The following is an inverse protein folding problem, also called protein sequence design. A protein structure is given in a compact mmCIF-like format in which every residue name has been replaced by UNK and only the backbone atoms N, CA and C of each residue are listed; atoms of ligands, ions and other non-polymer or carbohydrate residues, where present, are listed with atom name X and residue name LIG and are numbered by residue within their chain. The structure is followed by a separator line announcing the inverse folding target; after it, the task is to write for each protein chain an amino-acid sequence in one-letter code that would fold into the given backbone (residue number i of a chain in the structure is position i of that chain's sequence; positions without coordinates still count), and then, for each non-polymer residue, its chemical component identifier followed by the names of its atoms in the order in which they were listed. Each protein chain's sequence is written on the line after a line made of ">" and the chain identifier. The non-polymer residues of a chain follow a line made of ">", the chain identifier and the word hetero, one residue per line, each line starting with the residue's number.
data_IF_588653934165
#
_entry.id   IF_588653934165
#
_cell.length_a   1.000
_cell.length_b   1.000
_cell.length_c   1.000
_cell.angle_alpha   90.00
_cell.angle_beta   90.00
_cell.angle_gamma   90.00
#
_symmetry.space_group_name_H-M   'P 1'
#
loop_
_entity.id
_entity.type
_entity.pdbx_description
1 polymer ?
#
# COMPACT_ATOMS: atom_id res chain seq x y z
N UNK A 1 14.55 2.53 -1.19
CA UNK A 1 13.59 3.69 -1.44
C UNK A 1 13.46 4.79 -0.97
N UNK A 2 14.29 5.87 -1.10
CA UNK A 2 13.08 7.73 -0.52
C UNK A 2 12.86 8.23 -1.36
N UNK A 3 11.41 8.63 -2.34
CA UNK A 3 11.34 9.16 -3.11
C UNK A 3 10.65 10.18 -2.76
N UNK A 4 10.99 11.69 -3.04
CA UNK A 4 10.99 13.09 -2.98
C UNK A 4 9.49 13.46 -3.33
N UNK A 5 8.92 12.69 -3.94
CA UNK A 5 7.62 13.00 -3.98
C UNK A 5 5.99 11.99 -3.83
N UNK A 6 4.87 12.03 -3.75
CA UNK A 6 3.93 11.10 -4.01
C UNK A 6 3.89 10.57 -5.36
N UNK A 7 3.77 9.26 -5.70
CA UNK A 7 3.38 8.39 -7.27
C UNK A 7 4.81 8.40 -7.50
N UNK A 8 5.98 7.76 -6.84
CA UNK A 8 7.32 7.49 -7.37
C UNK A 8 7.55 5.78 -7.00
N UNK A 9 6.93 5.74 -5.73
CA UNK A 9 7.55 4.19 -6.00
C UNK A 9 6.37 3.66 -4.98
N UNK A 10 6.03 2.71 -5.01
CA UNK A 10 4.43 2.38 -4.48
C UNK A 10 5.42 0.81 -4.01
N UNK A 11 4.77 0.12 -3.07
CA UNK A 11 5.21 -1.10 -2.43
C UNK A 11 4.33 -1.94 -2.13
N UNK A 12 3.69 -3.16 -2.92
CA UNK A 12 2.63 -3.96 -2.68
C UNK A 12 3.29 -5.41 -1.84
N UNK A 13 1.91 -5.76 -0.46
CA UNK A 13 1.90 -7.27 -0.39
C UNK A 13 0.85 -7.59 -0.32
N UNK A 14 0.83 -8.80 0.48
CA UNK A 14 -0.38 -9.60 0.57
C UNK A 14 -0.09 -10.14 2.40
N UNK A 15 -1.27 -9.86 3.16
CA UNK A 15 -1.54 -10.44 4.28
C UNK A 15 -2.77 -11.62 4.56
N UNK A 16 -2.88 -12.00 5.54
CA UNK A 16 -4.05 -12.94 5.88
C UNK A 16 -4.60 -12.55 7.28
N UNK A 17 -6.26 -12.76 6.97
CA UNK A 17 -7.03 -12.31 7.80
C UNK A 17 -7.74 -13.88 8.31
N UNK A 18 -7.65 -13.94 10.10
CA UNK A 18 -8.33 -14.69 10.45
C UNK A 18 -9.70 -14.65 10.58
N UNK A 19 -10.98 -15.47 10.10
CA UNK A 19 -12.37 -15.04 10.45
C UNK A 19 -12.81 -16.77 11.03
N UNK A 20 -14.18 -16.71 11.48
CA UNK A 20 -14.54 -17.90 12.06
C UNK A 20 -15.02 -19.07 10.21
N UNK A 21 -15.23 -17.70 9.53
CA UNK A 21 -16.23 -18.48 8.00
C UNK A 21 -14.89 -18.61 6.89
N UNK A 22 -13.18 -18.51 7.80
CA UNK A 22 -11.79 -19.18 7.03
C UNK A 22 -11.20 -17.86 6.78
N UNK A 23 -9.78 -18.10 6.26
CA UNK A 23 -8.83 -17.09 5.63
C UNK A 23 -9.38 -15.84 4.90
N UNK A 24 -9.45 -14.76 5.09
CA UNK A 24 -9.59 -13.74 4.31
C UNK A 24 -8.21 -12.99 3.91
N UNK A 25 -7.95 -12.85 2.93
CA UNK A 25 -6.41 -12.87 1.79
C UNK A 25 -6.96 -11.01 1.56
N UNK A 26 -5.72 -10.31 2.12
CA UNK A 26 -5.66 -8.72 1.84
C UNK A 26 -4.25 -8.41 1.02
N UNK A 27 -4.50 -8.02 0.20
CA UNK A 27 -3.64 -7.16 -1.28
C UNK A 27 -3.80 -5.56 -0.75
N UNK A 28 -2.82 -5.12 -0.58
CA UNK A 28 -2.52 -4.01 -0.15
C UNK A 28 -1.40 -3.45 -0.89
N UNK A 29 -1.66 -1.61 -1.52
CA UNK A 29 -0.49 -1.43 -1.97
C UNK A 29 -0.29 0.19 -1.10
N UNK A 30 0.65 0.64 -1.23
CA UNK A 30 1.53 1.69 -0.24
C UNK A 30 2.81 2.57 -0.67
N UNK A 31 1.95 3.88 -0.83
CA UNK A 31 3.14 4.88 -1.44
C UNK A 31 3.91 5.31 0.03
N UNK A 32 5.06 4.85 -0.74
CA UNK A 32 6.68 4.39 0.09
C UNK A 32 6.86 6.26 0.32
N UNK A 33 6.15 7.27 -0.35
CA UNK A 33 6.58 8.77 0.44
C UNK A 33 5.50 9.33 1.24
N UNK A 34 4.14 8.74 1.52
CA UNK A 34 3.19 9.33 2.47
C UNK A 34 2.64 8.00 3.68
N UNK A 35 3.41 6.76 3.33
CA UNK A 35 2.95 5.81 4.10
C UNK A 35 1.29 5.71 3.40
N UNK A 36 0.62 6.61 2.93
CA UNK A 36 -0.78 6.22 2.31
C UNK A 36 -1.00 4.89 1.75
N UNK A 37 -1.89 4.50 1.99
CA UNK A 37 -2.57 3.02 1.37
C UNK A 37 -3.46 3.76 0.06
N UNK A 38 -2.73 3.30 -1.04
CA UNK A 38 -3.32 3.82 -2.53
C UNK A 38 -4.16 3.25 -3.15
N UNK A 39 -4.03 1.58 -2.87
CA UNK A 39 -4.83 0.59 -2.86
C UNK A 39 -5.03 -0.78 -2.14
N UNK A 40 -6.43 -1.07 -2.47
CA UNK A 40 -6.42 -3.03 -1.39
C UNK A 40 -7.60 -3.66 -2.23
N UNK A 41 -7.88 -4.54 -2.00
CA UNK A 41 -8.31 -5.66 -1.85
C UNK A 41 -8.35 -6.65 -1.46
N UNK A 42 -9.88 -7.79 -1.11
CA UNK A 42 -9.85 -8.61 0.10
C UNK A 42 -10.75 -9.71 -0.66
N UNK A 43 -9.93 -11.03 -0.42
CA UNK A 43 -10.62 -12.27 -1.31
C UNK A 43 -10.52 -13.47 -0.44
N UNK A 44 -11.09 -14.45 -0.27
CA UNK A 44 -10.92 -15.83 0.38
C UNK A 44 -9.67 -16.80 -0.09
N UNK A 45 -9.45 -16.45 -1.34
CA UNK A 45 -8.17 -16.78 -2.10
C UNK A 45 -6.90 -15.95 -2.40
N UNK A 46 -5.98 -16.47 -2.63
CA UNK A 46 -5.05 -15.67 -3.49
C UNK A 46 -4.42 -15.57 -4.51
N UNK A 47 -5.47 -15.41 -5.86
CA UNK A 47 -5.38 -15.47 -7.00
C UNK A 47 -4.33 -14.38 -7.51
N UNK A 48 -3.81 -14.26 -8.74
CA UNK A 48 -3.59 -13.05 -9.62
C UNK A 48 -4.31 -12.16 -9.62
N UNK A 49 -5.27 -12.03 -9.86
CA UNK A 49 -6.77 -11.36 -9.20
C UNK A 49 -6.65 -10.05 -8.33
N UNK A 50 -6.67 -10.96 -7.36
CA UNK A 50 -6.16 -10.18 -5.67
C UNK A 50 -5.26 -9.20 -6.04
N UNK A 51 -4.19 -9.18 -6.47
CA UNK A 51 -3.18 -8.46 -6.62
C UNK A 51 -3.47 -7.26 -7.56
N UNK A 52 -4.14 -7.75 -8.76
CA UNK A 52 -4.22 -6.86 -9.88
C UNK A 52 -5.57 -5.82 -9.30
N UNK A 53 -7.05 -6.04 -8.78
CA UNK A 53 -7.54 -5.62 -8.29
C UNK A 53 -7.25 -4.57 -7.17
N UNK A 54 -6.16 -4.86 -6.82
CA UNK A 54 -5.53 -3.76 -6.00
C UNK A 54 -5.19 -2.76 -6.51
N UNK A 55 -4.03 -3.09 -7.17
CA UNK A 55 -3.23 -2.17 -8.02
C UNK A 55 -4.07 -1.58 -9.17
N UNK A 56 -5.07 -1.92 -9.68
CA UNK A 56 -6.17 -1.26 -10.36
C UNK A 56 -6.64 -0.17 -9.83
N UNK A 57 -7.31 -0.27 -8.69
CA UNK A 57 -7.86 0.62 -7.38
C UNK A 57 -6.87 1.35 -7.22
N UNK A 58 -5.44 1.30 -7.17
CA UNK A 58 -3.99 2.03 -6.43
C UNK A 58 -4.22 3.38 -7.73
N UNK A 59 -4.05 2.62 -9.51
CA UNK A 59 -3.90 3.67 -10.21
C UNK A 59 -5.19 4.11 -10.53
N UNK A 60 -6.40 3.85 -10.32
CA UNK A 60 -7.59 4.21 -10.43
C UNK A 60 -7.47 6.28 -9.91
N UNK A 61 -7.30 5.50 -8.32
CA UNK A 61 -7.13 6.54 -7.61
C UNK A 61 -6.39 7.56 -7.50
N UNK A 62 -5.32 7.30 -8.19
CA UNK A 62 -3.63 8.18 -8.27
C UNK A 62 -3.39 8.36 -9.37
N UNK A 63 -4.03 8.15 -10.41
CA UNK A 63 -3.33 8.00 -12.03
C UNK A 63 -1.97 8.87 -12.03
N UNK A 64 -1.41 7.56 -12.08
CA UNK A 64 0.29 7.85 -11.50
C UNK A 64 1.33 8.34 -12.94
N UNK A 65 1.77 9.12 -12.88
CA UNK A 65 2.22 9.54 -14.29
C UNK A 65 3.31 8.30 -14.45
N UNK A 66 4.19 8.35 -15.77
CA UNK A 66 4.58 6.85 -16.09
C UNK A 66 6.10 7.27 -15.69
N UNK A 67 6.50 5.79 -15.15
CA UNK A 67 7.83 5.73 -14.41
C UNK A 67 7.80 5.21 -13.30
N UNK A 68 6.62 5.36 -12.59
CA UNK A 68 6.10 4.69 -11.35
C UNK A 68 7.31 3.21 -11.03
N UNK A 69 7.52 3.13 -9.79
CA UNK A 69 8.13 2.05 -9.90
C UNK A 69 7.51 1.35 -8.66
N UNK A 70 6.91 -0.24 -9.01
CA UNK A 70 5.88 -1.29 -8.07
C UNK A 70 6.74 -1.56 -7.25
N UNK A 71 7.35 -2.05 -6.43
CA UNK A 71 7.85 -2.92 -5.82
C UNK A 71 7.27 -4.22 -5.15
N UNK A 72 7.09 -5.11 -4.80
CA UNK A 72 6.79 -6.53 -4.34
C UNK A 72 7.88 -7.39 -3.51
N UNK A 73 7.46 -8.84 -2.99
CA UNK A 73 8.35 -10.09 -3.19
C UNK A 73 8.08 -10.39 -4.46
N UNK A 74 8.86 -11.90 -5.00
CA UNK A 74 8.59 -12.89 -5.81
C UNK A 74 7.70 -13.80 -5.84
N UNK A 75 6.88 -13.75 -5.03
CA UNK A 75 5.30 -14.51 -5.02
C UNK A 75 4.99 -14.29 -6.51
N UNK A 76 4.29 -15.70 -6.60
CA UNK A 76 3.70 -16.21 -8.02
C UNK A 76 2.51 -15.24 -8.35
N UNK A 77 1.65 -14.51 -7.74
CA UNK A 77 0.95 -13.74 -7.62
C UNK A 77 1.20 -12.16 -8.54
N UNK A 78 2.49 -11.73 -8.43
CA UNK A 78 2.71 -10.60 -8.45
C UNK A 78 4.34 -10.90 -9.76
N UNK A 79 4.47 -11.98 -9.89
CA UNK A 79 5.47 -12.74 -11.41
C UNK A 79 3.82 -12.97 -12.63
N UNK A 80 3.03 -13.30 -12.08
CA UNK A 80 1.87 -13.75 -13.21
C UNK A 80 1.80 -12.68 -14.29
N UNK A 81 1.85 -13.18 -15.17
CA UNK A 81 1.36 -12.72 -16.64
C UNK A 81 0.53 -11.61 -16.58
N UNK A 82 -1.00 -11.91 -15.77
CA UNK A 82 -1.92 -10.47 -15.80
C UNK A 82 -1.17 -9.42 -14.96
N UNK A 83 -0.89 -9.35 -14.10
CA UNK A 83 0.01 -8.14 -13.43
C UNK A 83 0.97 -7.56 -13.87
N UNK A 84 1.97 -8.21 -14.65
CA UNK A 84 2.73 -7.66 -15.05
C UNK A 84 2.35 -6.51 -16.27
N UNK A 85 1.50 -7.37 -16.81
CA UNK A 85 1.05 -6.71 -18.21
C UNK A 85 0.15 -5.68 -17.84
N UNK A 86 -0.05 -5.29 -16.59
CA UNK A 86 -1.19 -4.64 -15.94
C UNK A 86 -0.37 -2.63 -15.46
N UNK A 87 0.92 -3.73 -15.08
CA UNK A 87 1.47 -2.67 -15.14
C UNK A 87 2.47 -1.67 -15.99
N UNK A 88 3.21 -2.99 -17.15
CA UNK A 88 2.93 -2.56 -18.32
C UNK A 88 2.35 -1.56 -19.19
N UNK A 89 1.39 -1.77 -19.25
CA UNK A 89 -0.24 -0.89 -19.48
C UNK A 89 -0.29 0.69 -18.62
N UNK A 90 0.22 0.72 -17.74
CA UNK A 90 0.48 1.91 -17.12
C UNK A 90 1.74 2.79 -17.08
N UNK A 91 2.71 2.01 -17.93
CA UNK A 91 4.32 2.69 -17.97
C UNK A 91 4.96 2.58 -16.71
N UNK A 92 4.42 1.39 -15.98
CA UNK A 92 4.93 1.20 -14.67
C UNK A 92 6.19 0.28 -14.42
N UNK A 93 6.83 0.33 -13.73
CA UNK A 93 8.33 -0.65 -13.64
C UNK A 93 8.18 -1.18 -12.60
N UNK A 94 8.02 -2.57 -12.84
CA UNK A 94 8.28 -3.53 -11.70
C UNK A 94 9.66 -3.87 -11.33
N UNK A 95 9.26 -4.01 -10.09
CA UNK A 95 11.02 -4.36 -9.56
C UNK A 95 10.36 -5.33 -7.74
N UNK A 96 11.21 -6.62 -7.82
CA UNK A 96 10.88 -7.55 -6.94
C UNK A 96 12.29 -7.65 -6.23
N UNK A 97 12.09 -7.59 -4.92
CA UNK A 97 13.02 -7.89 -3.63
C UNK A 97 13.75 -9.12 -4.45
N UNK A 98 14.87 -9.21 -3.83
CA UNK A 98 15.77 -10.49 -3.69
C UNK A 98 15.77 -11.33 -2.53
N UNK A 99 15.45 -12.51 -2.81
CA UNK A 99 15.27 -14.02 -1.87
C UNK A 99 16.17 -13.39 -0.52
N UNK A 100 15.44 -13.32 0.43
CA UNK A 100 16.24 -12.75 1.72
C UNK A 100 16.33 -11.11 2.10
N UNK A 101 16.33 -10.18 0.95
CA UNK A 101 16.46 -9.19 1.07
C UNK A 101 15.09 -8.11 1.08
N UNK A 102 14.89 -7.95 2.75
CA UNK A 102 13.61 -7.45 3.65
C UNK A 102 13.68 -5.57 3.24
N UNK A 103 14.62 -5.31 3.28
CA UNK A 103 14.55 -3.61 3.28
C UNK A 103 13.48 -2.93 3.03
N UNK A 104 13.27 -3.11 2.16
CA UNK A 104 11.61 -2.86 1.26
C UNK A 104 10.67 -3.25 1.69
N UNK A 105 10.33 -3.86 2.30
CA UNK A 105 8.88 -4.43 2.58
C UNK A 105 9.02 -4.24 4.48
N UNK A 106 9.86 -3.37 4.95
CA UNK A 106 9.72 -3.10 6.29
C UNK A 106 8.94 -1.98 6.49
N UNK A 107 8.23 -1.27 5.51
CA UNK A 107 7.26 -0.01 5.74
C UNK A 107 5.94 -0.52 5.25
N UNK A 108 5.67 -1.87 4.42
CA UNK A 108 4.61 -2.64 4.42
C UNK A 108 4.01 -3.95 5.83
N UNK A 109 5.30 -4.21 6.26
CA UNK A 109 5.58 -5.07 7.48
C UNK A 109 5.06 -4.16 9.09
N UNK A 110 5.37 -2.91 9.16
CA UNK A 110 4.83 -2.22 9.79
C UNK A 110 3.38 -1.89 9.58
N UNK A 111 2.51 -1.65 8.43
CA UNK A 111 1.93 -1.29 8.10
C UNK A 111 0.52 -2.84 8.71
N UNK A 112 1.02 -3.71 7.84
CA UNK A 112 0.01 -5.26 8.60
C UNK A 112 0.30 -5.22 10.11
N UNK A 113 1.50 -4.79 10.52
CA UNK A 113 1.63 -5.18 12.39
C UNK A 113 0.51 -3.95 12.98
N UNK A 114 0.82 -2.97 12.58
CA UNK A 114 -0.53 -1.56 13.27
C UNK A 114 -1.87 -2.27 13.03
N UNK A 115 -2.16 -2.71 11.77
CA UNK A 115 -3.72 -3.17 11.55
C UNK A 115 -4.02 -4.28 12.52
N UNK A 116 -2.85 -5.01 12.49
CA UNK A 116 -3.23 -6.43 13.42
C UNK A 116 -3.71 -5.74 15.03
N UNK A 117 -2.21 -5.48 15.44
CA UNK A 117 -2.72 -5.01 16.73
C UNK A 117 -3.54 -3.88 17.23
N UNK A 118 -4.17 -2.77 16.48
CA UNK A 118 -4.73 -1.97 16.29
C UNK A 118 -6.09 -2.07 16.17
N UNK A 119 -6.65 -3.36 15.34
CA UNK A 119 -7.77 -3.31 14.68
C UNK A 119 -8.33 -5.14 14.75
N UNK A 120 -7.25 -5.86 14.17
CA UNK A 120 -7.80 -7.53 13.63
C UNK A 120 -7.75 -8.43 14.75
N UNK A 121 -6.48 -8.38 15.99
CA UNK A 121 -6.08 -8.99 17.06
C UNK A 121 -7.46 -8.52 18.05
N UNK A 122 -7.71 -7.22 18.13
CA UNK A 122 -9.15 -7.16 18.99
C UNK A 122 -10.20 -7.54 18.84
N UNK A 123 -10.70 -8.61 17.59
CA UNK A 123 -11.56 -8.41 17.05
C UNK A 123 -11.87 -10.10 16.54
N UNK A 124 -13.35 -10.37 16.55
CA UNK A 124 -13.35 -11.96 16.08
C UNK A 124 -14.52 -12.05 15.05
N UNK A 125 -14.08 -11.65 14.35
CA UNK A 125 -14.74 -11.90 12.79
C UNK A 125 -15.76 -12.63 12.90
N UNK A 126 -16.58 -12.70 12.35
CA UNK A 126 -18.31 -13.97 11.67
C UNK A 126 -17.81 -14.46 10.79
N UNK A 127 -17.43 -13.77 9.55
CA UNK A 127 -17.27 -13.92 8.36
C UNK A 127 -16.52 -12.98 8.09
N UNK A 128 -16.49 -12.75 6.42
CA UNK A 128 -15.45 -12.31 5.33
C UNK A 128 -16.17 -10.44 5.85
N UNK A 129 -17.10 -10.68 5.25
CA UNK A 129 -18.23 -9.05 5.27
C UNK A 129 -17.87 -8.31 6.19
N UNK A 130 -18.05 -9.50 8.03
CA UNK A 130 -17.37 -8.39 8.90
C UNK A 130 -15.86 -7.70 8.53
N UNK A 131 -15.24 -8.53 7.99
CA UNK A 131 -13.56 -8.22 8.12
C UNK A 131 -13.34 -7.43 7.16
N UNK A 132 -14.19 -7.50 6.03
CA UNK A 132 -13.60 -6.62 4.97
C UNK A 132 -14.50 -5.10 5.45
N UNK A 133 -15.45 -5.09 6.22
CA UNK A 133 -16.27 -3.65 6.42
C UNK A 133 -15.54 -3.06 7.39
N UNK A 134 -14.44 -3.77 8.44
CA UNK A 134 -13.89 -3.35 9.55
C UNK A 134 -12.69 -2.91 9.19
N UNK A 135 -11.84 -3.45 8.33
CA UNK A 135 -10.35 -3.42 7.82
C UNK A 135 -10.47 -2.13 6.38
N UNK A 136 -11.56 -2.29 5.94
CA UNK A 136 -11.99 -0.77 4.77
C UNK A 136 -12.46 0.68 5.91
N UNK A 137 -12.84 0.66 7.18
CA UNK A 137 -12.72 1.93 7.82
C UNK A 137 -11.78 1.92 8.18
N UNK A 138 -10.60 0.75 8.60
CA UNK A 138 -9.09 0.94 9.54
C UNK A 138 -8.47 1.71 8.56
N UNK A 139 -8.37 1.33 7.29
CA UNK A 139 -7.34 2.24 5.77
C UNK A 139 -8.18 3.59 5.80
N UNK A 140 -9.36 3.60 5.15
CA UNK A 140 -9.94 4.81 5.09
C UNK A 140 -10.69 5.96 5.97
N UNK A 141 -10.75 5.56 7.44
CA UNK A 141 -11.41 6.16 8.48
C UNK A 141 -10.41 6.65 9.39
N UNK A 142 -9.21 5.45 9.00
CA UNK A 142 -8.37 6.25 10.51
C UNK A 142 -6.72 5.65 9.81
N UNK A 143 -6.12 4.86 9.27
CA UNK A 143 -5.01 4.86 8.87
C UNK A 143 -4.83 6.11 8.25
N UNK A 144 -5.51 6.25 6.64
CA UNK A 144 -4.51 7.71 5.78
C UNK A 144 -5.11 8.46 6.41
N UNK A 145 -6.28 8.92 7.26
CA UNK A 145 -6.69 10.65 7.60
C UNK A 145 -6.65 11.04 9.01
N UNK A 146 -6.14 9.49 9.92
CA UNK A 146 -6.48 10.27 11.21
C UNK A 146 -4.78 9.46 11.96
N UNK A 147 -4.47 8.51 11.75
CA UNK A 147 -3.13 7.65 12.32
C UNK A 147 -1.72 8.78 12.23
N UNK A 148 -1.19 9.49 13.22
CA UNK A 148 -0.49 9.92 12.84
C UNK A 148 1.17 8.90 12.89
N UNK A 149 2.06 9.54 11.94
CA UNK A 149 2.93 8.91 11.66
C UNK A 149 4.03 9.83 12.45
N UNK A 150 5.43 9.06 13.11
CA UNK A 150 6.38 10.09 13.55
C UNK A 150 7.45 10.60 12.67
N UNK A 151 7.38 9.43 11.30
CA UNK A 151 7.94 9.75 10.16
C UNK A 151 7.50 10.93 9.42
N UNK A 152 6.54 11.17 9.19
CA UNK A 152 5.67 11.96 8.64
C UNK A 152 5.72 13.48 9.03
N UNK A 153 6.48 13.78 10.60
CA UNK A 153 5.90 14.74 11.64
C UNK A 153 5.09 14.52 12.68
N UNK A 154 4.37 13.54 12.70
CA UNK A 154 3.21 13.22 13.70
C UNK A 154 2.03 13.68 12.90
N UNK A 155 1.97 13.77 11.12
CA UNK A 155 0.51 13.69 10.24
C UNK A 155 0.03 12.08 9.80
N UNK A 156 -1.02 12.61 9.75
CA UNK A 156 -1.61 11.19 9.36
C UNK A 156 -0.90 11.22 7.29
N UNK A 157 -1.39 10.04 6.61
CA UNK A 157 -0.77 10.03 5.15
C UNK A 157 -1.13 11.02 4.72
N UNK A 158 -2.43 11.48 4.44
CA UNK A 158 -3.58 11.88 3.55
C UNK A 158 -3.00 13.50 3.71
N UNK A 159 -2.80 14.07 5.18
CA UNK A 159 -2.86 15.42 5.65
C UNK A 159 -1.23 15.28 5.58
N UNK A 160 -0.10 14.60 5.14
CA UNK A 160 0.96 14.72 4.85
C UNK A 160 1.16 15.72 3.91
N UNK A 161 0.75 14.34 2.65
CA UNK A 161 0.67 14.45 1.41
C UNK A 161 0.02 16.02 0.79
N UNK A 162 -0.68 16.51 1.39
CA UNK A 162 -1.62 17.96 1.55
C UNK A 162 -0.54 18.92 1.59
N UNK A 163 -0.36 19.17 3.10
CA UNK A 163 0.76 20.02 3.82
C UNK A 163 2.17 19.89 2.48
N UNK A 164 2.60 19.09 1.79
CA UNK A 164 4.00 18.82 1.94
C UNK A 164 3.52 19.48 -0.11
N UNK A 165 2.44 19.46 -0.69
CA UNK A 165 2.07 19.61 -1.89
C UNK A 165 1.90 21.58 -1.72
N UNK A 166 1.09 21.71 -0.98
CA UNK A 166 1.47 23.25 -0.78
C UNK A 166 2.41 24.26 -0.30
N UNK A 167 3.47 23.11 0.08
CA UNK A 167 4.79 24.00 0.52
C UNK A 167 5.59 24.30 -1.39
N UNK A 168 5.96 25.88 -0.91
CA UNK A 168 6.69 26.39 -2.20
C UNK A 168 7.92 25.40 -2.50
N UNK A 169 8.15 25.31 -3.85
CA UNK A 169 9.64 24.40 -3.60
C UNK A 169 10.77 25.00 -3.25
N UNK A 170 11.40 24.15 -2.75
CA UNK A 170 12.72 24.67 -2.35
C UNK A 170 13.91 24.82 -2.93
N UNK A 171 13.72 26.48 -2.52
CA UNK A 171 14.36 27.02 -3.90
C UNK A 171 15.86 26.69 -3.93
N UNK A 172 16.60 26.07 -4.51
CA UNK A 172 18.08 25.57 -4.10
C UNK A 172 19.18 26.59 -4.90
N UNK A 173 18.18 28.18 -4.74
CA UNK A 173 18.75 29.20 -4.88
C UNK A 173 19.72 29.75 -3.94
N UNK A 174 21.00 29.48 -3.91
CA UNK A 174 22.31 30.37 -3.43
C UNK A 174 23.11 29.34 -2.94
N UNK A 175 23.36 28.34 -3.42
CA UNK A 175 24.41 27.89 -3.49
C UNK A 175 25.64 28.23 -4.63
N UNK A 176 25.87 29.47 -4.44
CA UNK A 176 26.71 30.18 -5.44
C UNK A 176 28.17 29.63 -4.86
#
# INVERSE_FOLDING_TARGET
>A
FDPAAPNKAWVADITYIRTRSGWLYLAVVLDLYSRKIVGWSMAPNMPAELVCSAMQLAIAQRQPPPGLIAHSDRGSQYASASYRALLARNDMQQSMSRKGNCWDNSVMERFFLSLKMERVWRRDYANHGEAIRDITEYIVGFYNNQRLHSKLGYLPPTVYERTMASKPPIEVSGIS
#
